data_IF_495456611385
#
_entry.id   IF_495456611385
#
_cell.length_a   1.000
_cell.length_b   1.000
_cell.length_c   1.000
_cell.angle_alpha   90.00
_cell.angle_beta   90.00
_cell.angle_gamma   90.00
#
_symmetry.space_group_name_H-M   'P 1'
#
loop_
_entity.id
_entity.type
_entity.pdbx_description
1 polymer ?
#
# COMPACT_ATOMS: atom_id res chain seq x y z
N UNK A 1 6.58 -13.93 -1.57
CA UNK A 1 6.42 -12.33 -1.21
C UNK A 1 5.07 -12.64 0.15
N UNK A 2 5.55 -12.42 1.10
CA UNK A 2 5.03 -12.59 2.37
C UNK A 2 3.97 -13.65 2.63
N UNK A 3 3.84 -15.04 2.31
CA UNK A 3 3.63 -16.31 2.95
C UNK A 3 4.15 -16.91 4.83
N UNK A 4 5.27 -15.89 4.99
CA UNK A 4 5.23 -16.04 6.23
C UNK A 4 5.06 -15.04 7.04
N UNK A 5 3.98 -15.33 7.91
CA UNK A 5 4.08 -13.90 9.08
C UNK A 5 4.69 -13.59 9.89
N UNK A 6 6.30 -14.33 10.00
CA UNK A 6 6.84 -13.93 10.79
C UNK A 6 8.19 -13.21 10.06
N UNK A 7 8.55 -12.65 8.64
CA UNK A 7 9.12 -11.92 7.88
C UNK A 7 8.69 -10.76 7.48
N UNK A 8 9.01 -9.92 8.51
CA UNK A 8 9.03 -8.36 7.94
C UNK A 8 9.99 -8.03 6.56
N UNK A 9 8.94 -7.87 5.57
CA UNK A 9 10.18 -6.85 3.92
C UNK A 9 10.21 -6.30 3.79
N UNK A 10 11.23 -5.53 3.28
CA UNK A 10 11.62 -4.01 3.30
C UNK A 10 10.87 -3.81 2.07
N UNK A 11 9.71 -3.06 1.72
CA UNK A 11 9.05 -2.53 0.48
C UNK A 11 9.14 -1.46 0.10
N UNK A 12 9.03 -0.57 -0.99
CA UNK A 12 8.25 0.47 -1.34
C UNK A 12 7.31 0.83 -2.06
N UNK A 13 6.03 1.28 -1.45
CA UNK A 13 4.97 1.34 -2.13
C UNK A 13 4.78 2.70 -2.90
N UNK A 14 4.27 2.86 -4.11
CA UNK A 14 4.12 4.21 -4.88
C UNK A 14 2.92 4.32 -5.16
N UNK A 15 2.49 5.60 -4.96
CA UNK A 15 1.02 6.12 -5.68
C UNK A 15 1.38 7.47 -6.04
N UNK A 16 0.84 7.26 -7.64
CA UNK A 16 0.69 8.93 -8.09
C UNK A 16 -0.63 9.32 -8.56
N UNK A 17 -0.87 10.45 -9.43
CA UNK A 17 -1.48 10.92 -10.43
C UNK A 17 -0.90 12.24 -11.18
N UNK A 18 -0.29 11.81 -12.49
CA UNK A 18 0.19 12.25 -14.01
C UNK A 18 -0.94 12.71 -14.54
N UNK A 19 -1.11 14.06 -14.80
CA UNK A 19 -1.71 15.25 -15.92
C UNK A 19 -0.59 14.82 -17.09
N UNK A 20 -0.46 14.14 -18.32
CA UNK A 20 0.64 14.24 -19.23
C UNK A 20 0.56 15.85 -20.14
N UNK A 21 -0.86 16.23 -20.35
CA UNK A 21 -1.63 17.26 -21.02
C UNK A 21 -0.77 18.70 -19.97
N UNK A 22 -1.50 18.84 -19.09
CA UNK A 22 -1.12 20.20 -18.29
C UNK A 22 0.67 19.99 -17.98
N UNK A 23 1.17 18.95 -17.94
CA UNK A 23 2.30 18.54 -17.39
C UNK A 23 2.68 18.83 -15.85
N UNK A 24 1.61 18.27 -14.99
CA UNK A 24 1.90 18.72 -13.98
C UNK A 24 1.40 17.17 -12.94
N UNK A 25 1.56 17.24 -11.68
CA UNK A 25 0.98 15.90 -11.13
C UNK A 25 1.43 15.65 -9.57
N UNK A 26 1.65 14.46 -9.28
CA UNK A 26 2.13 14.19 -7.71
C UNK A 26 2.83 12.29 -7.81
N UNK A 27 3.90 12.24 -6.93
CA UNK A 27 3.86 10.80 -6.89
C UNK A 27 4.79 10.82 -5.53
N UNK A 28 4.09 9.65 -4.98
CA UNK A 28 4.85 9.75 -3.53
C UNK A 28 5.01 8.15 -2.93
N UNK A 29 6.11 8.22 -2.52
CA UNK A 29 7.21 7.20 -2.34
C UNK A 29 6.89 6.65 -0.87
N UNK A 30 6.69 5.21 -0.62
CA UNK A 30 6.62 5.04 0.78
C UNK A 30 7.53 3.56 1.39
N UNK A 31 8.53 4.16 1.66
CA UNK A 31 9.34 2.78 1.80
C UNK A 31 9.34 2.68 3.56
N UNK A 32 9.04 1.38 3.84
CA UNK A 32 8.61 0.37 5.09
C UNK A 32 8.58 -0.95 4.97
N UNK A 33 8.55 -1.48 6.10
CA UNK A 33 8.50 -2.14 6.50
C UNK A 33 6.74 -3.53 6.09
N UNK A 34 6.68 -4.27 4.86
CA UNK A 34 5.60 -5.22 5.28
C UNK A 34 5.56 -6.53 5.74
N UNK A 35 4.22 -6.41 6.09
CA UNK A 35 4.03 -7.84 7.12
C UNK A 35 2.37 -8.60 6.88
N UNK A 36 1.84 -9.55 6.90
CA UNK A 36 0.54 -10.15 7.08
C UNK A 36 0.12 -9.60 8.10
N UNK A 37 -1.08 -9.09 7.84
CA UNK A 37 -2.52 -8.99 9.18
C UNK A 37 -2.42 -10.41 9.94
N UNK A 38 -2.38 -10.26 11.03
CA UNK A 38 -3.08 -12.08 11.31
C UNK A 38 -3.59 -11.78 12.70
N UNK A 39 -4.04 -10.93 12.87
CA UNK A 39 -4.97 -10.09 14.37
C UNK A 39 -6.52 -10.32 13.27
N UNK A 40 -7.13 -11.08 13.81
CA UNK A 40 -8.45 -11.55 13.87
C UNK A 40 -9.59 -10.16 13.20
N UNK A 41 -9.76 -9.65 14.82
CA UNK A 41 -9.96 -7.86 14.74
C UNK A 41 -9.87 -7.11 13.47
N UNK A 42 -8.09 -6.99 13.55
CA UNK A 42 -8.09 -6.13 12.27
C UNK A 42 -8.54 -7.08 10.74
N UNK A 43 -8.09 -7.94 10.60
CA UNK A 43 -8.81 -8.61 9.35
C UNK A 43 -10.12 -8.35 8.96
N UNK A 44 -10.90 -8.83 10.05
CA UNK A 44 -12.45 -7.98 9.91
C UNK A 44 -12.62 -6.94 9.64
N UNK A 45 -11.94 -5.91 10.13
CA UNK A 45 -12.53 -4.72 9.72
C UNK A 45 -11.94 -4.45 8.45
N UNK A 46 -10.69 -4.67 7.99
CA UNK A 46 -10.23 -4.32 6.99
C UNK A 46 -10.74 -4.72 6.02
N UNK A 47 -11.85 -6.07 5.97
CA UNK A 47 -12.41 -6.81 4.69
C UNK A 47 -13.75 -5.98 5.03
N UNK A 48 -14.49 -5.24 5.24
CA UNK A 48 -15.05 -4.03 5.61
C UNK A 48 -14.38 -2.70 5.10
N UNK A 49 -13.16 -2.63 4.90
CA UNK A 49 -13.05 -1.39 4.65
C UNK A 49 -12.11 -1.21 3.20
N UNK A 50 -11.42 -2.52 2.40
CA UNK A 50 -11.18 -2.56 0.90
C UNK A 50 -11.79 -3.26 0.55
N UNK A 51 -11.95 -2.66 -0.60
CA UNK A 51 -12.48 -3.39 -1.65
C UNK A 51 -11.47 -3.70 -2.79
N UNK A 52 -11.60 -5.36 -2.89
CA UNK A 52 -10.79 -6.03 -4.28
C UNK A 52 -11.63 -5.75 -5.14
N UNK A 53 -10.32 -5.57 -6.25
CA UNK A 53 -10.55 -5.11 -7.55
C UNK A 53 -10.85 -6.74 -8.47
N UNK A 54 -10.83 -7.27 -8.06
CA UNK A 54 -11.47 -8.82 -8.71
C UNK A 54 -12.61 -9.66 -7.57
N UNK A 55 -13.15 -9.85 -8.65
CA UNK A 55 -14.66 -10.30 -7.69
C UNK A 55 -14.04 -11.80 -7.04
N UNK A 56 -13.01 -11.77 -6.02
CA UNK A 56 -12.98 -13.17 -4.83
C UNK A 56 -12.63 -12.35 -3.78
N UNK A 57 -12.69 -13.50 -2.37
CA UNK A 57 -12.95 -13.19 -1.20
C UNK A 57 -11.67 -12.77 -1.08
N UNK A 58 -11.40 -11.76 -0.47
CA UNK A 58 -9.81 -10.83 -0.06
C UNK A 58 -9.43 -12.19 1.20
N UNK A 59 -8.11 -12.91 0.77
CA UNK A 59 -7.84 -13.67 1.11
C UNK A 59 -6.44 -13.45 2.40
N UNK A 60 -6.32 -12.14 2.20
CA UNK A 60 -5.21 -11.87 3.13
C UNK A 60 -4.61 -10.27 2.66
N UNK A 61 -4.53 -9.49 4.23
CA UNK A 61 -4.10 -8.20 4.14
C UNK A 61 -2.71 -7.99 4.44
N UNK A 62 -2.02 -7.01 3.70
CA UNK A 62 -0.87 -6.92 3.95
C UNK A 62 -0.41 -5.04 4.42
N UNK A 63 0.19 -4.87 5.50
CA UNK A 63 0.42 -4.03 6.26
C UNK A 63 1.85 -3.21 5.95
N UNK A 64 1.65 -2.03 5.30
CA UNK A 64 3.07 -1.38 5.23
C UNK A 64 3.20 -0.71 6.54
N UNK A 65 4.17 -0.83 7.32
CA UNK A 65 4.65 0.09 8.50
C UNK A 65 5.45 1.38 7.69
N UNK A 66 4.64 2.63 6.91
CA UNK A 66 5.87 3.95 7.03
C UNK A 66 6.81 4.00 7.43
N UNK A 67 8.30 3.97 7.57
CA UNK A 67 9.50 4.38 8.10
C UNK A 67 9.64 6.01 7.54
N UNK A 68 10.02 5.78 5.79
CA UNK A 68 10.16 6.99 5.20
C UNK A 68 9.21 7.56 3.76
N UNK A 69 8.71 8.50 4.12
CA UNK A 69 8.09 8.90 2.65
C UNK A 69 8.27 9.96 1.93
N UNK A 70 8.52 10.21 0.94
CA UNK A 70 8.67 11.14 -0.16
C UNK A 70 7.73 11.53 -1.00
N UNK A 71 7.59 12.58 -0.93
CA UNK A 71 6.55 13.44 -2.18
C UNK A 71 7.16 14.52 -3.15
N UNK A 72 6.62 14.36 -4.24
CA UNK A 72 7.10 14.94 -5.07
C UNK A 72 6.01 15.44 -5.67
N UNK A 73 5.78 16.62 -6.50
CA UNK A 73 4.98 17.90 -7.07
C UNK A 73 5.61 17.71 -8.66
N UNK A 74 4.80 17.75 -9.23
CA UNK A 74 5.55 17.78 -11.09
C UNK A 74 4.36 19.27 -11.26
N UNK A 75 5.17 19.58 -11.87
CA UNK A 75 4.53 21.25 -12.74
C UNK A 75 5.70 22.08 -12.58
N UNK A 76 5.17 23.60 -13.04
CA UNK A 76 6.24 24.48 -12.63
C UNK A 76 5.95 25.43 -11.28
#
# INVERSE_FOLDING_TARGET
LLRDPSLAEVVVYEADQIDLEARTGWSVMVTGRASLVTDPLDVARYQQLLTPWIDIDMDHVVQITAEIVTGYRLGP
#
